data_IF_570115118400
#
_entry.id   IF_570115118400
#
_cell.length_a   1.000
_cell.length_b   1.000
_cell.length_c   1.000
_cell.angle_alpha   90.00
_cell.angle_beta   90.00
_cell.angle_gamma   90.00
#
_symmetry.space_group_name_H-M   'P 1'
#
loop_
_entity.id
_entity.type
_entity.pdbx_description
1 polymer ?
#
# COMPACT_ATOMS: atom_id res chain seq x y z
N UNK A 1 3.93 36.67 -3.68
CA UNK A 1 4.12 35.88 -4.62
C UNK A 1 3.55 34.60 -4.27
N UNK A 2 2.88 34.19 -4.65
CA UNK A 2 1.56 33.16 -5.04
C UNK A 2 2.38 32.00 -5.24
N UNK A 3 2.76 31.10 -4.70
CA UNK A 3 3.68 29.68 -4.85
C UNK A 3 2.44 29.03 -6.18
N UNK A 4 3.05 28.74 -6.99
CA UNK A 4 2.03 28.01 -8.19
C UNK A 4 2.27 26.57 -8.10
N UNK A 5 2.13 26.12 -7.41
CA UNK A 5 2.62 24.28 -7.23
C UNK A 5 1.35 23.59 -8.00
N UNK A 6 1.54 22.81 -9.02
CA UNK A 6 0.76 22.30 -9.94
C UNK A 6 -0.15 21.40 -8.97
N UNK A 7 -1.50 21.39 -9.19
CA UNK A 7 -2.58 21.07 -8.58
C UNK A 7 -2.63 19.65 -9.16
N UNK A 8 -1.80 18.34 -8.77
CA UNK A 8 -1.96 17.29 -8.83
C UNK A 8 -3.38 16.48 -9.28
N UNK A 9 -3.88 16.34 -10.50
CA UNK A 9 -5.07 15.87 -10.96
C UNK A 9 -5.50 14.96 -11.08
N UNK A 10 -6.72 14.37 -10.10
CA UNK A 10 -6.90 13.04 -10.45
C UNK A 10 -7.26 11.83 -11.50
N UNK A 11 -7.16 11.01 -11.06
CA UNK A 11 -7.52 10.11 -12.62
C UNK A 11 -9.17 9.78 -12.29
N UNK A 12 -9.66 9.51 -13.23
CA UNK A 12 -11.53 9.78 -13.57
C UNK A 12 -11.70 8.22 -13.77
N UNK A 13 -12.72 7.83 -13.86
CA UNK A 13 -13.63 6.54 -14.46
C UNK A 13 -12.89 6.00 -15.64
N UNK A 14 -13.02 7.29 -16.91
CA UNK A 14 -13.23 7.38 -18.04
C UNK A 14 -11.63 7.02 -18.29
N UNK A 15 -10.73 7.40 -18.08
CA UNK A 15 -8.97 7.63 -17.76
C UNK A 15 -9.16 5.99 -18.15
N UNK A 16 -9.44 5.58 -16.91
CA UNK A 16 -9.19 4.44 -16.11
C UNK A 16 -9.64 3.07 -17.15
N UNK A 17 -10.72 3.37 -18.05
CA UNK A 17 -11.65 2.85 -19.20
C UNK A 17 -10.96 2.76 -20.22
N UNK A 18 -10.23 3.68 -20.67
CA UNK A 18 -8.84 4.26 -21.60
C UNK A 18 -7.88 3.65 -21.72
N UNK A 19 -7.58 3.72 -20.51
CA UNK A 19 -6.40 2.78 -19.81
C UNK A 19 -6.57 1.30 -20.27
N UNK A 20 -7.10 0.72 -19.82
CA UNK A 20 -7.67 -0.89 -19.84
C UNK A 20 -7.48 -1.31 -20.81
N UNK A 21 -8.52 -0.80 -21.97
CA UNK A 21 -8.53 -0.88 -23.50
C UNK A 21 -7.45 -0.82 -24.10
N UNK A 22 -6.84 0.23 -23.93
CA UNK A 22 -5.74 0.37 -24.93
C UNK A 22 -4.13 -0.92 -24.28
N UNK A 23 -3.98 -1.70 -22.90
CA UNK A 23 -3.21 -2.25 -22.40
C UNK A 23 -3.38 -3.74 -22.37
N UNK A 24 -4.81 -3.82 -22.38
CA UNK A 24 -5.15 -5.15 -22.74
C UNK A 24 -5.36 -5.21 -24.43
N UNK A 25 -5.97 -4.55 -25.07
CA UNK A 25 -5.22 -4.69 -26.22
C UNK A 25 -3.91 -4.71 -26.72
N UNK A 26 -3.04 -4.55 -26.23
CA UNK A 26 -1.47 -4.34 -26.42
C UNK A 26 -1.09 -5.74 -25.63
N UNK A 27 -1.86 -6.27 -24.80
CA UNK A 27 -1.39 -7.66 -24.11
C UNK A 27 -2.12 -8.83 -25.27
N UNK A 28 -3.17 -8.68 -25.69
CA UNK A 28 -3.66 -9.61 -26.32
C UNK A 28 -2.88 -9.39 -27.77
N UNK A 29 -2.20 -8.32 -28.27
CA UNK A 29 -1.38 -8.43 -29.52
C UNK A 29 0.52 -8.99 -28.79
N UNK A 30 0.46 -9.75 -27.74
CA UNK A 30 1.50 -10.16 -27.05
C UNK A 30 2.32 -9.53 -25.68
N UNK A 31 2.62 -8.25 -25.79
CA UNK A 31 3.80 -7.90 -24.54
C UNK A 31 2.91 -6.15 -24.84
N UNK A 32 2.51 -5.61 -23.37
CA UNK A 32 2.34 -4.16 -23.22
C UNK A 32 3.79 -3.12 -23.13
N UNK A 33 4.19 -2.70 -23.90
CA UNK A 33 5.35 -2.28 -24.56
C UNK A 33 5.38 -0.82 -24.48
N UNK A 34 4.07 -0.23 -25.35
CA UNK A 34 3.49 1.12 -26.05
C UNK A 34 3.17 1.83 -24.67
N UNK A 35 3.70 2.34 -24.20
CA UNK A 35 3.28 3.29 -23.19
C UNK A 35 3.12 4.72 -23.69
N UNK A 36 3.52 4.56 -24.66
CA UNK A 36 3.53 6.29 -25.45
C UNK A 36 2.03 5.92 -26.13
N UNK A 37 2.06 5.31 -26.98
CA UNK A 37 0.69 5.46 -28.07
C UNK A 37 -0.51 5.09 -26.94
N UNK A 38 -0.71 4.71 -25.49
CA UNK A 38 -1.63 5.15 -24.69
C UNK A 38 -1.80 6.11 -24.42
N UNK A 39 -0.64 6.92 -23.99
CA UNK A 39 -0.15 8.33 -23.59
C UNK A 39 -0.94 9.16 -24.48
N UNK A 40 -1.06 8.85 -25.79
CA UNK A 40 -1.65 9.47 -26.87
C UNK A 40 -3.31 9.51 -26.68
N UNK A 41 -3.82 8.33 -26.56
CA UNK A 41 -5.17 8.69 -26.04
C UNK A 41 -5.63 8.90 -24.68
N UNK A 42 -4.90 9.61 -23.78
CA UNK A 42 -5.26 10.27 -22.79
C UNK A 42 -4.58 11.45 -22.71
N UNK A 43 -5.23 12.28 -23.22
CA UNK A 43 -5.45 13.58 -23.12
C UNK A 43 -4.73 14.09 -21.71
N UNK A 44 -3.65 15.04 -21.27
CA UNK A 44 -2.66 15.78 -20.43
C UNK A 44 -2.46 15.11 -19.45
N UNK A 45 -2.12 13.29 -20.12
CA UNK A 45 -1.74 12.73 -19.27
C UNK A 45 -0.32 11.79 -20.34
N UNK A 46 0.95 11.66 -19.45
CA UNK A 46 1.98 10.99 -19.79
C UNK A 46 2.52 9.72 -19.64
N UNK A 47 3.50 8.91 -20.77
CA UNK A 47 3.66 7.64 -20.67
C UNK A 47 3.67 7.41 -19.03
N UNK A 48 4.29 8.03 -18.25
CA UNK A 48 4.91 7.81 -17.02
C UNK A 48 3.62 7.85 -16.27
N UNK A 49 2.71 8.79 -16.08
CA UNK A 49 1.35 9.15 -15.68
C UNK A 49 0.50 7.31 -16.01
N UNK A 50 0.77 6.80 -17.26
CA UNK A 50 0.13 5.55 -17.68
C UNK A 50 0.38 4.33 -16.55
N UNK A 51 1.34 4.71 -17.21
CA UNK A 51 2.70 3.32 -16.58
C UNK A 51 2.57 3.05 -14.40
N UNK A 52 2.08 4.32 -14.10
CA UNK A 52 1.92 4.14 -12.20
C UNK A 52 0.41 4.49 -11.93
N UNK A 53 -0.05 4.45 -12.98
CA UNK A 53 -2.18 4.11 -12.64
C UNK A 53 -2.07 2.41 -13.55
N UNK A 54 -1.14 1.90 -14.28
CA UNK A 54 -1.65 0.95 -14.48
C UNK A 54 -1.13 -0.54 -13.64
N UNK A 55 0.29 -0.09 -12.95
CA UNK A 55 0.70 -0.53 -11.62
C UNK A 55 -0.41 -0.42 -10.43
N UNK A 56 -1.47 -0.29 -10.84
CA UNK A 56 -3.09 0.33 -9.81
C UNK A 56 -3.98 -0.33 -10.26
N UNK A 57 -4.29 -0.77 -11.62
CA UNK A 57 -5.31 -0.75 -12.45
C UNK A 57 -5.54 -1.92 -13.10
N UNK A 58 -3.90 -2.97 -13.16
CA UNK A 58 -3.59 -4.21 -14.15
C UNK A 58 -3.94 -5.43 -13.46
N UNK A 59 -4.00 -5.53 -12.50
CA UNK A 59 -4.34 -6.76 -11.75
C UNK A 59 -5.52 -6.56 -10.62
N UNK A 60 -6.32 -7.64 -10.73
CA UNK A 60 -7.34 -7.68 -9.61
C UNK A 60 -7.12 -7.88 -8.44
N UNK A 61 -6.65 -6.69 -7.65
CA UNK A 61 -6.30 -6.19 -6.46
C UNK A 61 -7.21 -6.61 -5.65
N UNK A 62 -7.02 -8.04 -5.07
CA UNK A 62 -8.11 -8.23 -3.82
C UNK A 62 -8.33 -7.07 -2.94
N UNK A 63 -9.63 -5.91 -2.89
CA UNK A 63 -10.39 -5.37 -2.47
C UNK A 63 -10.75 -6.26 -0.74
N UNK A 64 -9.99 -6.34 0.76
CA UNK A 64 -10.73 -6.47 2.01
C UNK A 64 -9.54 -7.55 2.70
N UNK A 65 -10.30 -8.21 3.23
CA UNK A 65 -9.39 -9.18 4.40
C UNK A 65 -8.22 -9.59 3.66
N UNK A 66 -7.31 -9.97 4.58
CA UNK A 66 -5.91 -11.08 4.05
C UNK A 66 -6.29 -12.20 4.40
N UNK A 67 -6.51 -13.35 3.15
CA UNK A 67 -6.68 -14.55 4.41
C UNK A 67 -5.35 -15.42 4.56
N UNK A 68 -5.48 -16.78 4.85
CA UNK A 68 -4.50 -17.16 5.65
C UNK A 68 -3.30 -17.40 4.49
N UNK A 69 -3.90 -18.09 3.27
CA UNK A 69 -3.10 -18.07 2.64
C UNK A 69 -2.17 -17.00 1.87
N UNK A 70 -3.23 -15.92 1.90
CA UNK A 70 -1.94 -14.67 1.48
C UNK A 70 -1.68 -14.26 2.68
N UNK A 71 -1.12 -14.40 3.60
CA UNK A 71 -0.38 -14.23 4.47
C UNK A 71 0.57 -15.01 4.58
N UNK A 72 0.42 -15.80 4.23
CA UNK A 72 1.29 -17.50 4.47
C UNK A 72 2.58 -17.17 3.01
N UNK A 73 1.86 -17.08 1.92
CA UNK A 73 2.66 -16.25 0.80
C UNK A 73 3.56 -15.18 0.83
N UNK A 74 3.01 -13.98 1.86
CA UNK A 74 3.55 -12.90 2.50
C UNK A 74 4.96 -12.87 3.25
N UNK A 75 4.42 -13.89 4.22
CA UNK A 75 5.61 -14.39 4.81
C UNK A 75 6.72 -15.64 4.37
N UNK A 76 6.59 -15.90 3.49
CA UNK A 76 7.38 -17.07 2.66
C UNK A 76 8.12 -15.97 1.55
N UNK A 77 7.50 -14.78 1.25
CA UNK A 77 8.08 -14.04 -0.14
C UNK A 77 9.03 -12.93 0.85
N UNK A 78 8.47 -12.67 2.26
CA UNK A 78 9.60 -11.48 2.86
C UNK A 78 10.77 -12.48 3.54
N UNK A 79 10.50 -13.93 3.41
CA UNK A 79 11.65 -14.78 4.31
C UNK A 79 12.97 -14.69 2.88
N UNK A 80 12.25 -15.23 1.66
CA UNK A 80 13.09 -15.03 0.20
C UNK A 80 13.68 -14.07 0.05
N UNK A 81 12.86 -13.12 0.12
CA UNK A 81 13.42 -11.67 -0.50
C UNK A 81 13.72 -10.25 0.42
N UNK A 82 13.56 -10.30 1.87
CA UNK A 82 13.19 -9.44 2.97
C UNK A 82 12.30 -8.38 2.50
N UNK A 83 12.49 -7.31 2.79
CA UNK A 83 11.33 -6.09 2.78
C UNK A 83 11.24 -5.51 1.07
N UNK A 84 11.82 -5.98 -0.05
CA UNK A 84 11.73 -5.89 -1.54
C UNK A 84 10.32 -6.03 -1.95
N UNK A 85 9.60 -4.80 -1.86
CA UNK A 85 8.20 -5.28 -1.94
C UNK A 85 7.54 -5.01 -2.76
N UNK A 86 7.88 -5.07 -3.95
CA UNK A 86 8.15 -5.47 -5.40
C UNK A 86 8.20 -6.73 -5.97
N UNK A 87 9.04 -7.39 -5.39
CA UNK A 87 9.60 -8.67 -5.37
C UNK A 87 8.43 -9.61 -4.94
N UNK A 88 8.57 -9.39 -3.43
CA UNK A 88 7.31 -9.74 -2.02
C UNK A 88 5.62 -9.76 -3.26
N UNK A 89 4.94 -8.42 -3.72
CA UNK A 89 4.23 -8.27 -4.16
C UNK A 89 3.95 -9.58 -5.42
N UNK A 90 4.84 -9.90 -6.40
CA UNK A 90 4.45 -10.63 -7.20
C UNK A 90 4.55 -12.05 -6.75
N UNK A 91 5.40 -12.44 -5.92
CA UNK A 91 5.34 -13.63 -5.33
C UNK A 91 4.01 -14.03 -4.13
N UNK A 92 3.28 -12.82 -4.14
CA UNK A 92 2.01 -12.95 -3.17
C UNK A 92 0.59 -12.58 -4.01
N UNK A 93 0.91 -12.67 -5.91
CA UNK A 93 0.16 -12.24 -7.04
C UNK A 93 -1.33 -11.61 -6.44
N UNK A 94 -1.45 -11.44 -5.64
CA UNK A 94 -2.62 -10.94 -5.26
C UNK A 94 -2.76 -9.12 -4.64
N UNK A 95 -2.11 -8.94 -4.61
CA UNK A 95 -1.41 -7.52 -3.51
C UNK A 95 -0.36 -7.07 -4.25
N UNK A 96 -0.92 -5.24 -4.16
CA UNK A 96 0.46 -4.61 -4.42
C UNK A 96 1.17 -4.56 -3.56
N UNK A 97 2.93 -4.36 -3.68
CA UNK A 97 3.75 -3.70 -2.87
C UNK A 97 3.51 -2.91 -1.84
N UNK A 98 2.80 -1.84 -2.04
CA UNK A 98 1.96 -0.71 -0.60
C UNK A 98 1.41 -1.76 0.16
N UNK A 99 0.51 -2.47 -0.41
CA UNK A 99 -0.69 -3.48 0.83
C UNK A 99 0.57 -4.27 1.54
N UNK A 100 0.97 -4.95 0.92
CA UNK A 100 2.18 -6.30 1.54
C UNK A 100 3.03 -5.69 2.35
N UNK A 101 3.76 -4.02 2.29
CA UNK A 101 4.35 -3.72 2.98
C UNK A 101 3.40 -3.21 3.97
N UNK A 102 2.23 -2.76 3.64
CA UNK A 102 1.64 -2.02 4.77
C UNK A 102 0.98 -3.83 5.93
N UNK A 103 0.70 -4.84 5.22
CA UNK A 103 0.24 -5.73 6.09
C UNK A 103 1.39 -6.04 6.74
N UNK A 104 2.96 -6.90 6.48
CA UNK A 104 3.83 -7.26 7.25
C UNK A 104 3.75 -6.05 8.31
N UNK A 105 3.91 -4.63 8.28
CA UNK A 105 4.22 -3.92 9.83
C UNK A 105 3.58 -3.48 10.41
N UNK A 106 1.96 -4.43 10.12
CA UNK A 106 1.22 -3.88 11.10
C UNK A 106 0.63 -5.40 11.69
N UNK A 107 0.99 -6.67 10.88
CA UNK A 107 -0.03 -7.70 11.45
C UNK A 107 1.21 -8.83 11.14
N UNK A 108 1.99 -9.09 10.69
CA UNK A 108 2.77 -10.10 10.12
C UNK A 108 4.45 -10.44 11.00
N UNK A 109 4.91 -8.95 10.69
CA UNK A 109 6.75 -8.60 11.13
C UNK A 109 6.53 -9.29 12.83
N UNK A 110 7.23 -10.78 13.08
CA UNK A 110 7.60 -11.02 14.38
C UNK A 110 7.90 -10.21 15.65
N UNK A 111 8.25 -9.01 14.61
CA UNK A 111 9.02 -7.92 15.89
C UNK A 111 7.39 -7.35 16.61
N UNK A 112 6.48 -7.50 15.98
CA UNK A 112 5.00 -7.19 16.49
C UNK A 112 4.11 -7.88 17.70
N UNK A 113 3.77 -7.09 18.34
CA UNK A 113 3.18 -7.39 19.50
C UNK A 113 1.67 -7.64 19.47
N UNK A 114 1.47 -8.72 19.76
CA UNK A 114 -0.37 -8.88 19.15
C UNK A 114 -0.95 -9.28 20.73
N UNK A 115 -0.16 -9.76 21.81
CA UNK A 115 -0.70 -9.67 23.45
C UNK A 115 -2.09 -8.89 23.49
N UNK A 116 -2.53 -9.43 24.22
CA UNK A 116 -4.15 -8.21 24.72
C UNK A 116 -3.18 -7.51 25.51
N UNK A 117 -4.37 -6.19 25.48
CA UNK A 117 -3.45 -4.70 26.62
C UNK A 117 -3.91 -5.18 28.06
N UNK A 118 -3.01 -5.02 28.73
CA UNK A 118 -2.38 -4.62 30.58
C UNK A 118 -3.54 -3.70 30.65
N UNK A 119 -3.87 -3.68 31.84
CA UNK A 119 -4.48 -2.21 32.24
C UNK A 119 -3.06 -1.83 32.44
N UNK A 120 -2.27 -1.64 32.75
CA UNK A 120 -0.34 -0.91 32.78
C UNK A 120 -0.45 -0.24 31.49
N UNK A 121 -0.49 -1.14 30.50
CA UNK A 121 -0.57 -0.27 28.76
C UNK A 121 -1.60 0.70 28.66
N UNK A 122 -2.80 0.61 29.26
CA UNK A 122 -3.57 1.41 29.35
C UNK A 122 -3.48 2.42 29.77
N UNK A 123 -3.18 2.42 31.08
CA UNK A 123 -2.73 3.33 31.80
C UNK A 123 -1.50 4.54 31.18
N UNK A 124 -0.54 3.39 30.41
CA UNK A 124 0.53 4.44 30.00
C UNK A 124 0.02 4.89 28.77
N UNK A 125 -1.32 4.97 27.93
CA UNK A 125 -1.91 4.98 26.52
C UNK A 125 -2.37 6.24 26.77
N UNK A 126 -3.56 6.05 27.78
CA UNK A 126 -4.04 7.16 28.45
C UNK A 126 -2.89 8.53 28.99
N UNK A 127 -1.85 8.18 29.21
CA UNK A 127 -0.75 9.10 29.48
C UNK A 127 0.05 9.87 28.50
N UNK A 128 0.19 9.05 27.48
CA UNK A 128 0.96 9.49 26.23
C UNK A 128 0.19 9.90 25.19
N UNK A 129 -1.33 9.68 25.45
CA UNK A 129 -1.86 10.42 24.55
C UNK A 129 -2.39 12.26 25.23
N UNK A 130 -2.34 12.28 26.29
CA UNK A 130 -2.19 13.60 27.28
C UNK A 130 -0.82 14.46 26.87
N UNK A 131 0.12 13.48 26.63
CA UNK A 131 1.72 14.12 26.29
C UNK A 131 1.44 14.38 25.12
N UNK A 132 1.65 13.69 24.51
CA UNK A 132 1.25 13.57 22.71
C UNK A 132 0.58 14.47 21.85
N UNK A 133 -0.76 13.92 22.35
CA UNK A 133 -1.83 14.19 21.75
C UNK A 133 -2.46 13.08 20.77
N UNK A 134 -2.51 13.20 19.62
CA UNK A 134 -2.93 11.92 18.48
C UNK A 134 -1.87 12.11 17.85
N UNK A 135 -0.72 11.73 17.99
CA UNK A 135 0.23 11.67 17.54
C UNK A 135 0.87 10.20 17.15
N UNK A 136 0.02 9.06 17.10
CA UNK A 136 0.65 7.66 16.99
C UNK A 136 1.63 7.09 16.99
N UNK A 137 2.29 7.69 15.81
CA UNK A 137 3.58 7.46 15.49
C UNK A 137 4.15 7.81 16.90
N UNK A 138 4.53 8.96 17.16
CA UNK A 138 5.12 9.12 18.56
C UNK A 138 5.09 8.31 19.68
N UNK A 139 4.09 8.56 19.66
CA UNK A 139 3.61 7.10 20.98
C UNK A 139 3.77 6.04 20.63
N UNK A 140 3.63 5.30 19.48
CA UNK A 140 4.49 3.77 19.19
C UNK A 140 5.59 3.63 18.84
N UNK A 141 6.33 4.99 18.74
CA UNK A 141 7.95 5.27 18.64
C UNK A 141 8.21 5.45 20.38
N UNK A 142 7.63 6.11 20.85
CA UNK A 142 8.32 6.28 22.58
C UNK A 142 7.72 5.24 23.15
N UNK A 143 7.04 4.59 23.12
CA UNK A 143 5.85 4.48 24.72
C UNK A 143 5.21 2.75 24.23
N UNK A 144 5.47 2.15 23.02
CA UNK A 144 5.20 1.14 22.56
C UNK A 144 5.29 0.51 20.98
N UNK A 145 7.26 0.45 21.29
CA UNK A 145 7.75 0.05 20.24
C UNK A 145 7.62 -0.89 19.42
N UNK A 146 7.20 -2.38 20.05
CA UNK A 146 6.37 -3.27 19.93
C UNK A 146 5.28 -3.44 19.28
N UNK A 147 4.31 -2.23 19.40
CA UNK A 147 3.24 -2.40 18.65
C UNK A 147 2.70 -1.33 17.91
N UNK A 148 1.81 -1.71 16.94
CA UNK A 148 1.51 -1.39 15.54
C UNK A 148 0.80 0.37 15.82
N UNK A 149 1.35 1.60 15.13
CA UNK A 149 0.07 2.73 14.90
C UNK A 149 -1.39 1.96 15.30
N UNK A 150 -1.67 1.09 14.20
CA UNK A 150 -2.85 0.82 14.22
C UNK A 150 -3.54 0.22 15.21
N UNK A 151 -2.56 -0.48 16.41
CA UNK A 151 -3.37 -1.43 17.10
C UNK A 151 -3.53 -0.04 18.54
N UNK A 152 -2.35 0.46 18.57
CA UNK A 152 -2.52 1.51 19.54
C UNK A 152 -3.90 2.14 19.48
N UNK A 153 -3.90 2.44 18.19
CA UNK A 153 -5.48 3.70 17.36
C UNK A 153 -6.65 3.08 18.16
N UNK A 154 -6.26 1.46 18.07
CA UNK A 154 -8.34 0.89 18.14
C UNK A 154 -8.02 0.54 19.42
N UNK A 155 -7.19 0.91 20.61
CA UNK A 155 -7.05 0.64 21.47
C UNK A 155 -7.89 1.83 22.42
#
# INVERSE_FOLDING_TARGET
>A
MSSNAPVRRRWTKEEDRVLRREAEYQLSQGALKNWNSIADKLPKRTNKDCRKRWSKVCEPVKKGAWSSAENERLRNAVSQYGQQWILVAQSVESRHADQCAKRWRHALDPNIDHSEWTEDEDKRLVNAVKQFGHNWRSISNKEFPSRSTTDIKNR
#
